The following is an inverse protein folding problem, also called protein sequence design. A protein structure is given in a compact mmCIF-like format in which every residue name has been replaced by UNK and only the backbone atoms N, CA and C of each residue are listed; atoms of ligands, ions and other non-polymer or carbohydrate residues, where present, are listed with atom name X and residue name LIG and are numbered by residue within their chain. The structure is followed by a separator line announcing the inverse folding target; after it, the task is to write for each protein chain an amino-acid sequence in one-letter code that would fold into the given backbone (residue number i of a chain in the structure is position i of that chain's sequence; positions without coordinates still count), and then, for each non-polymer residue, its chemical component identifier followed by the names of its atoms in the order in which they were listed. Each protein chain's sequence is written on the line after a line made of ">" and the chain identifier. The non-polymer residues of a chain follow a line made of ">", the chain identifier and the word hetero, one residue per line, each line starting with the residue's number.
data_IF_657187991499
#
_entry.id   IF_657187991499
#
_cell.length_a   1.000
_cell.length_b   1.000
_cell.length_c   1.000
_cell.angle_alpha   90.00
_cell.angle_beta   90.00
_cell.angle_gamma   90.00
#
_symmetry.space_group_name_H-M   'P 1'
#
loop_
_entity.id
_entity.type
_entity.pdbx_description
1 polymer ?
#
# COMPACT_ATOMS: atom_id res chain seq x y z
N UNK A 1 -16.09 -2.13 -8.31
CA UNK A 1 -15.23 -3.31 -7.62
C UNK A 1 -16.12 -4.45 -7.23
N UNK A 2 -16.03 -5.71 -7.39
CA UNK A 2 -16.98 -6.82 -6.80
C UNK A 2 -15.71 -7.40 -5.46
N UNK A 3 -16.43 -8.09 -4.50
CA UNK A 3 -15.93 -8.71 -3.70
C UNK A 3 -16.44 -9.60 -3.24
N UNK A 4 -15.64 -10.69 -3.57
CA UNK A 4 -15.94 -11.93 -2.98
C UNK A 4 -15.68 -12.48 -1.50
N UNK A 5 -17.07 -12.51 -0.86
CA UNK A 5 -16.23 -12.79 0.90
C UNK A 5 -16.74 -14.44 0.81
N UNK A 6 -15.88 -15.24 1.54
CA UNK A 6 -16.28 -16.16 2.20
C UNK A 6 -16.59 -15.78 3.98
N UNK A 7 -17.55 -16.90 4.30
CA UNK A 7 -18.43 -16.45 5.45
C UNK A 7 -18.40 -18.07 5.69
N UNK A 8 -18.80 -18.24 7.66
CA UNK A 8 -18.84 -19.14 8.39
C UNK A 8 -19.07 -18.70 9.49
N UNK A 9 -18.46 -18.94 10.32
CA UNK A 9 -18.88 -18.28 12.17
C UNK A 9 -19.18 -17.10 12.10
N UNK A 10 -20.30 -16.68 12.74
CA UNK A 10 -21.04 -15.45 12.79
C UNK A 10 -21.70 -14.97 11.48
N UNK A 11 -21.46 -15.57 10.37
CA UNK A 11 -22.05 -15.64 8.91
C UNK A 11 -23.28 -14.24 8.75
N UNK A 12 -23.98 -14.39 9.32
CA UNK A 12 -25.39 -13.69 9.45
C UNK A 12 -25.00 -12.10 9.58
N UNK A 13 -24.25 -12.35 10.67
CA UNK A 13 -23.72 -10.28 11.65
C UNK A 13 -22.53 -10.04 10.60
N UNK A 14 -21.71 -10.99 10.25
CA UNK A 14 -20.63 -9.94 9.31
C UNK A 14 -21.33 -9.40 7.57
N UNK A 15 -22.08 -10.52 6.99
CA UNK A 15 -22.84 -9.93 5.82
C UNK A 15 -24.10 -8.99 6.28
N UNK A 16 -25.09 -8.67 7.06
CA UNK A 16 -25.28 -7.18 7.79
C UNK A 16 -24.74 -6.44 8.09
N UNK A 17 -23.12 -7.04 8.50
CA UNK A 17 -22.43 -5.37 8.71
C UNK A 17 -21.99 -5.08 7.63
N UNK A 18 -21.45 -6.03 6.92
CA UNK A 18 -20.86 -5.17 5.22
C UNK A 18 -21.82 -4.45 4.41
N UNK A 19 -23.23 -4.45 4.57
CA UNK A 19 -23.83 -4.47 3.86
C UNK A 19 -24.39 -3.20 4.56
N UNK A 20 -24.19 -2.56 5.68
CA UNK A 20 -24.86 -1.62 6.43
C UNK A 20 -23.52 -0.41 6.37
N UNK A 21 -22.39 -1.05 6.01
CA UNK A 21 -21.23 0.31 5.34
C UNK A 21 -21.74 1.03 4.08
N UNK A 22 -22.49 0.77 3.03
CA UNK A 22 -22.82 1.73 2.32
C UNK A 22 -21.66 1.92 1.36
N UNK A 23 -20.82 0.64 1.45
CA UNK A 23 -20.01 0.79 0.02
C UNK A 23 -19.85 0.74 -1.24
N UNK A 24 -19.33 1.86 -2.24
CA UNK A 24 -19.55 1.41 -3.48
C UNK A 24 -19.13 0.60 -4.06
N UNK A 25 -19.38 -0.53 -3.62
CA UNK A 25 -18.75 -1.79 -4.25
C UNK A 25 -19.94 -3.39 -4.28
N UNK A 26 -19.62 -4.32 -4.95
CA UNK A 26 -20.52 -5.65 -5.08
C UNK A 26 -20.23 -6.57 -3.97
N UNK A 27 -20.65 -7.30 -2.82
CA UNK A 27 -20.51 -8.21 -2.49
C UNK A 27 -21.23 -9.13 -2.18
N UNK A 28 -20.47 -10.58 -2.68
CA UNK A 28 -20.76 -11.70 -3.36
C UNK A 28 -20.46 -12.29 -1.91
N UNK A 29 -21.52 -13.30 -1.18
CA UNK A 29 -21.06 -14.02 0.14
C UNK A 29 -21.19 -15.77 0.08
N UNK A 30 -20.32 -16.27 0.21
CA UNK A 30 -19.70 -17.49 0.20
C UNK A 30 -20.07 -18.32 1.03
N UNK A 31 -21.32 -18.76 1.39
CA UNK A 31 -20.43 -19.84 2.92
C UNK A 31 -19.87 -21.27 3.19
N UNK A 32 -19.23 -21.29 3.91
CA UNK A 32 -18.39 -22.71 4.10
C UNK A 32 -19.35 -23.16 5.13
N UNK A 33 -19.92 -24.01 4.43
CA UNK A 33 -20.64 -24.90 5.72
C UNK A 33 -19.83 -25.45 6.98
N UNK A 34 -18.66 -26.07 6.03
CA UNK A 34 -17.89 -27.20 7.02
C UNK A 34 -16.70 -25.87 7.66
N UNK A 35 -16.37 -24.75 8.00
CA UNK A 35 -15.80 -23.90 8.38
C UNK A 35 -15.07 -24.30 9.63
N UNK A 36 -15.57 -25.01 10.82
CA UNK A 36 -15.15 -25.70 11.82
C UNK A 36 -14.58 -26.49 11.75
N UNK A 37 -14.69 -27.44 11.05
CA UNK A 37 -13.57 -28.89 9.91
C UNK A 37 -12.67 -28.72 9.42
N UNK A 38 -12.40 -27.42 8.24
CA UNK A 38 -11.92 -27.28 7.29
C UNK A 38 -10.99 -25.99 7.58
N UNK A 39 -10.05 -25.85 7.16
CA UNK A 39 -9.24 -24.93 6.81
C UNK A 39 -9.69 -23.63 5.31
N UNK A 40 -9.26 -22.39 5.40
CA UNK A 40 -9.42 -21.40 4.61
C UNK A 40 -9.71 -21.92 2.67
N UNK A 41 -8.44 -22.73 2.52
CA UNK A 41 -8.53 -23.56 1.23
C UNK A 41 -9.94 -24.33 0.97
N UNK A 42 -11.02 -24.61 1.78
CA UNK A 42 -11.89 -25.18 1.30
C UNK A 42 -13.19 -23.80 0.93
N UNK A 43 -12.75 -22.73 2.02
CA UNK A 43 -13.60 -21.85 1.96
C UNK A 43 -13.42 -21.03 0.57
N UNK A 44 -12.17 -20.86 0.09
CA UNK A 44 -11.73 -21.03 -1.60
C UNK A 44 -12.36 -21.76 -2.11
N UNK A 45 -12.24 -23.07 -2.12
CA UNK A 45 -13.26 -24.59 -2.78
C UNK A 45 -14.33 -24.08 -3.42
N UNK A 46 -15.15 -23.29 -2.14
CA UNK A 46 -16.37 -23.22 -2.20
C UNK A 46 -17.02 -21.70 -2.85
N UNK A 47 -16.01 -21.01 -3.09
CA UNK A 47 -15.91 -19.98 -3.83
C UNK A 47 -15.63 -19.70 -5.40
N UNK A 48 -15.01 -21.10 -5.66
CA UNK A 48 -14.12 -21.29 -7.08
C UNK A 48 -14.87 -20.98 -8.26
N UNK A 49 -16.22 -20.27 -8.57
CA UNK A 49 -16.78 -20.52 -9.55
C UNK A 49 -17.16 -18.69 -9.84
N UNK A 50 -16.89 -17.81 -8.84
CA UNK A 50 -16.39 -16.29 -8.69
C UNK A 50 -15.29 -16.01 -8.76
N UNK A 51 -14.09 -16.57 -8.93
CA UNK A 51 -12.82 -16.77 -9.16
C UNK A 51 -12.08 -16.70 -10.45
N UNK A 52 -12.42 -16.34 -11.49
CA UNK A 52 -12.14 -17.36 -12.82
C UNK A 52 -11.67 -15.52 -13.18
N UNK A 53 -10.99 -14.90 -12.94
CA UNK A 53 -10.51 -13.67 -13.26
C UNK A 53 -8.69 -13.16 -12.38
N UNK A 54 -8.54 -11.70 -12.77
CA UNK A 54 -7.32 -11.09 -11.81
C UNK A 54 -8.16 -11.29 -10.80
N UNK A 55 -7.00 -11.44 -9.56
CA UNK A 55 -7.77 -11.12 -7.85
C UNK A 55 -6.79 -10.81 -7.05
N UNK A 56 -7.48 -9.84 -6.11
CA UNK A 56 -6.64 -9.70 -4.92
C UNK A 56 -7.19 -10.47 -4.11
N UNK A 57 -6.24 -11.70 -3.54
CA UNK A 57 -6.52 -12.71 -2.72
C UNK A 57 -6.03 -11.84 -0.73
N UNK A 58 -6.64 -12.38 -0.23
CA UNK A 58 -6.45 -11.85 1.18
C UNK A 58 -7.35 -12.27 2.55
N UNK A 59 -6.91 -12.28 3.53
CA UNK A 59 -7.40 -12.93 4.91
C UNK A 59 -8.17 -11.76 5.02
N UNK A 60 -9.52 -12.46 5.80
CA UNK A 60 -10.55 -11.18 6.77
C UNK A 60 -9.47 -10.38 7.73
N UNK A 61 -8.49 -11.13 8.58
CA UNK A 61 -8.01 -10.37 9.73
C UNK A 61 -7.12 -9.82 9.40
N UNK A 62 -6.87 -9.21 8.26
CA UNK A 62 -5.54 -8.92 8.18
C UNK A 62 -5.88 -7.18 7.96
N UNK A 63 -4.51 -6.47 8.39
CA UNK A 63 -4.35 -5.10 8.53
C UNK A 63 -3.65 -4.13 7.78
N UNK A 64 -3.76 -3.16 7.34
CA UNK A 64 -2.36 -2.99 6.52
C UNK A 64 -2.42 -1.41 5.86
N UNK A 65 -1.47 -0.48 5.59
CA UNK A 65 -1.49 0.77 5.05
C UNK A 65 -2.00 0.92 3.68
N UNK A 66 -2.71 1.41 3.76
CA UNK A 66 -3.51 1.52 2.09
C UNK A 66 -2.67 1.92 1.07
N UNK A 67 -1.64 2.19 1.19
CA UNK A 67 -0.31 2.56 -0.08
C UNK A 67 0.24 1.42 -0.24
N UNK A 68 0.28 -0.03 1.11
CA UNK A 68 0.68 -1.34 0.74
C UNK A 68 -0.28 -1.92 -0.16
N UNK A 69 -1.75 -1.74 -0.21
CA UNK A 69 -2.49 -2.17 -1.34
C UNK A 69 -2.57 -1.76 -2.61
N UNK A 70 -1.82 -0.11 -2.72
CA UNK A 70 -2.44 0.52 -3.63
C UNK A 70 -0.67 0.29 -4.76
N UNK A 71 0.32 0.02 -3.97
CA UNK A 71 1.43 -0.67 -5.11
C UNK A 71 1.63 -1.94 -5.06
N UNK A 72 0.81 -2.82 -4.30
CA UNK A 72 0.58 -4.08 -4.71
C UNK A 72 -0.52 -4.17 -6.10
N UNK A 73 -1.26 -3.11 -5.88
CA UNK A 73 -2.18 -2.88 -7.25
C UNK A 73 -1.16 -2.54 -8.39
N UNK A 74 -0.31 -1.79 -8.43
CA UNK A 74 0.28 -1.34 -9.47
C UNK A 74 1.50 -1.87 -9.63
N UNK A 75 1.48 -3.15 -9.06
CA UNK A 75 2.23 -4.19 -9.54
C UNK A 75 2.48 -4.87 -10.87
N UNK A 76 3.28 -4.99 -11.68
CA UNK A 76 2.80 -5.49 -13.66
C UNK A 76 2.53 -6.89 -13.48
N UNK A 77 3.02 -7.48 -12.73
CA UNK A 77 3.17 -8.97 -12.75
C UNK A 77 2.12 -9.48 -11.21
N UNK A 78 1.62 -10.71 -10.94
CA UNK A 78 1.85 -11.76 -9.94
C UNK A 78 2.50 -11.22 -8.55
N UNK A 79 1.99 -10.94 -7.89
CA UNK A 79 2.91 -10.76 -6.02
C UNK A 79 2.45 -11.31 -4.83
N UNK A 80 3.19 -11.31 -3.87
CA UNK A 80 2.88 -11.86 -2.81
C UNK A 80 3.78 -10.18 -1.61
N UNK A 81 2.21 -10.22 -0.75
CA UNK A 81 2.99 -9.22 0.47
C UNK A 81 4.35 -10.20 1.03
N UNK A 82 5.75 -9.46 1.06
CA UNK A 82 6.86 -9.93 2.01
C UNK A 82 7.38 -8.59 2.79
N UNK A 83 8.28 -8.84 3.93
CA UNK A 83 8.92 -8.00 4.51
C UNK A 83 10.30 -8.81 4.96
N UNK A 84 11.58 -7.89 4.65
CA UNK A 84 12.73 -8.02 4.97
C UNK A 84 13.20 -7.28 5.96
N UNK A 85 11.98 -6.91 6.77
CA UNK A 85 12.55 -5.73 7.91
C UNK A 85 12.07 -6.21 8.99
N UNK A 86 11.31 -7.32 9.35
CA UNK A 86 10.54 -7.68 10.09
C UNK A 86 10.99 -8.92 10.34
N UNK A 87 11.21 -9.32 11.85
CA UNK A 87 11.91 -10.70 12.30
C UNK A 87 11.04 -11.78 12.00
N UNK A 88 11.64 -13.07 11.31
CA UNK A 88 10.54 -14.16 10.91
C UNK A 88 9.95 -14.62 12.29
N UNK A 89 8.30 -14.27 11.98
CA UNK A 89 7.14 -14.94 13.08
C UNK A 89 7.97 -16.48 13.37
N UNK A 90 7.18 -16.74 14.66
CA UNK A 90 7.60 -18.52 15.16
C UNK A 90 6.26 -19.14 14.16
N UNK A 91 5.07 -18.45 14.62
CA UNK A 91 3.31 -18.71 13.70
C UNK A 91 2.86 -18.84 13.08
N UNK A 92 3.71 -17.40 12.07
CA UNK A 92 3.04 -17.00 10.81
C UNK A 92 3.36 -17.39 9.78
N UNK A 93 3.37 -17.21 8.36
CA UNK A 93 3.48 -17.55 7.36
C UNK A 93 5.21 -16.87 6.99
N UNK A 94 5.33 -18.07 6.33
CA UNK A 94 7.17 -17.05 5.56
C UNK A 94 7.56 -17.46 4.24
N UNK A 95 7.86 -16.58 3.31
CA UNK A 95 8.12 -17.10 2.01
C UNK A 95 9.28 -16.87 1.88
N UNK A 96 9.72 -18.62 1.25
CA UNK A 96 10.93 -18.34 1.32
C UNK A 96 11.26 -17.50 -0.82
N UNK A 97 12.09 -16.97 -1.04
CA UNK A 97 12.15 -16.02 -2.00
C UNK A 97 13.81 -16.50 -2.52
N UNK A 98 13.44 -16.55 -4.20
CA UNK A 98 14.72 -16.95 -5.24
C UNK A 98 14.37 -16.02 -6.12
N UNK A 99 15.38 -15.32 -6.70
CA UNK A 99 15.19 -14.85 -7.73
C UNK A 99 15.04 -13.49 -7.73
N UNK A 100 13.84 -13.51 -7.00
CA UNK A 100 12.72 -12.10 -6.68
C UNK A 100 11.65 -13.11 -6.56
N UNK A 101 11.18 -14.05 -7.03
CA UNK A 101 10.17 -14.66 -6.60
C UNK A 101 10.13 -15.65 -5.71
N UNK A 102 8.88 -15.90 -5.04
CA UNK A 102 7.96 -16.66 -4.22
C UNK A 102 8.21 -18.32 -4.47
N UNK A 103 8.79 -18.94 -4.05
CA UNK A 103 8.98 -20.20 -4.58
C UNK A 103 8.58 -21.24 -3.72
N UNK A 104 8.15 -20.94 -2.07
CA UNK A 104 7.51 -21.64 -1.20
C UNK A 104 6.85 -20.53 -0.07
N UNK A 105 5.73 -20.99 0.16
CA UNK A 105 5.19 -20.54 1.38
C UNK A 105 4.72 -21.22 2.54
N UNK A 106 4.38 -21.20 4.14
CA UNK A 106 4.13 -21.96 4.93
C UNK A 106 5.01 -21.54 6.20
N UNK A 107 4.42 -21.78 7.53
CA UNK A 107 4.92 -21.22 8.40
C UNK A 107 6.52 -22.15 9.20
N UNK A 108 6.69 -23.33 8.51
CA UNK A 108 7.85 -23.69 8.63
C UNK A 108 9.06 -23.19 7.81
N UNK A 109 9.33 -22.54 7.40
CA UNK A 109 10.21 -21.92 6.37
C UNK A 109 10.90 -21.07 7.25
N UNK A 110 12.30 -20.88 7.36
CA UNK A 110 13.22 -20.26 8.06
C UNK A 110 14.68 -19.82 7.27
N UNK A 111 15.36 -20.32 6.41
CA UNK A 111 15.70 -20.63 5.71
C UNK A 111 15.79 -19.93 4.14
N UNK A 112 16.30 -18.48 3.63
CA UNK A 112 15.95 -18.17 2.58
C UNK A 112 14.95 -17.58 2.52
N UNK A 113 14.29 -17.27 3.67
CA UNK A 113 12.93 -16.88 3.75
C UNK A 113 12.71 -15.44 4.23
N UNK A 114 11.22 -14.63 3.55
CA UNK A 114 10.89 -13.47 4.39
C UNK A 114 10.01 -13.61 5.83
N UNK A 115 9.57 -12.97 6.10
CA UNK A 115 8.31 -12.84 6.54
C UNK A 115 7.18 -12.42 5.65
N UNK A 116 6.06 -13.22 5.35
CA UNK A 116 4.91 -12.85 4.76
C UNK A 116 3.28 -13.28 4.97
N UNK A 117 2.71 -11.92 4.60
CA UNK A 117 1.01 -12.08 4.72
C UNK A 117 0.70 -12.76 4.00
N UNK A 118 -0.68 -13.57 3.86
CA UNK A 118 -1.54 -13.57 2.90
C UNK A 118 -2.49 -12.25 2.22
N UNK A 119 -1.59 -11.40 1.28
CA UNK A 119 -1.88 -10.50 0.15
C UNK A 119 -1.05 -10.85 -0.70
N UNK A 120 -2.01 -10.80 -1.69
CA UNK A 120 -2.06 -11.70 -3.04
C UNK A 120 -2.09 -10.78 -4.06
N UNK A 121 -1.29 -10.11 -5.26
CA UNK A 121 -1.98 -10.02 -6.63
C UNK A 121 -2.33 -10.82 -7.56
N UNK A 122 -2.50 -11.65 -8.05
CA UNK A 122 -2.64 -12.55 -9.42
C UNK A 122 -3.42 -12.37 -10.64
N UNK A 123 -2.82 -12.89 -11.52
CA UNK A 123 -2.62 -12.46 -12.53
C UNK A 123 -4.11 -13.63 -12.64
N UNK A 124 -4.94 -13.81 -13.90
CA UNK A 124 -5.75 -15.15 -14.11
C UNK A 124 -5.06 -15.91 -14.20
N UNK A 125 -3.87 -15.83 -15.47
CA UNK A 125 -3.12 -17.16 -15.37
C UNK A 125 -2.37 -18.20 -14.55
N UNK A 126 -1.58 -16.93 -13.60
CA UNK A 126 -1.10 -18.05 -12.36
C UNK A 126 -2.44 -18.45 -11.47
N UNK A 127 -3.22 -17.49 -11.39
CA UNK A 127 -4.24 -18.14 -9.72
C UNK A 127 -4.94 -19.27 -10.58
N UNK A 128 -5.42 -19.31 -12.10
CA UNK A 128 -5.63 -20.87 -12.20
C UNK A 128 -5.00 -21.85 -12.07
N UNK A 129 -3.79 -21.93 -12.17
CA UNK A 129 -2.37 -22.84 -11.92
C UNK A 129 -3.07 -22.88 -10.75
N UNK A 130 -3.64 -22.43 -9.64
CA UNK A 130 -2.99 -22.23 -8.08
C UNK A 130 -4.55 -23.13 -7.43
N UNK A 131 -5.58 -21.97 -8.13
CA UNK A 131 -7.18 -22.77 -7.62
C UNK A 131 -7.44 -24.19 -8.27
N UNK A 132 -6.89 -24.84 -9.71
CA UNK A 132 -6.76 -26.02 -10.22
C UNK A 132 -6.43 -27.21 -8.88
N UNK A 133 -5.29 -26.50 -8.68
CA UNK A 133 -4.66 -27.26 -7.45
C UNK A 133 -5.36 -27.14 -5.90
N UNK A 134 -5.95 -26.49 -6.21
CA UNK A 134 -6.96 -26.13 -4.68
C UNK A 134 -8.08 -27.15 -4.79
N UNK A 135 -8.57 -27.15 -6.15
CA UNK A 135 -9.68 -27.52 -6.57
C UNK A 135 -9.61 -29.46 -5.90
N UNK A 136 -8.57 -30.00 -6.67
CA UNK A 136 -7.58 -31.19 -6.58
C UNK A 136 -7.64 -31.44 -5.17
N UNK A 137 -7.02 -30.68 -4.29
CA UNK A 137 -7.03 -31.24 -3.17
C UNK A 137 -8.30 -31.35 -2.28
N UNK A 138 -9.01 -29.76 -2.43
CA UNK A 138 -10.52 -30.82 -1.49
C UNK A 138 -11.34 -31.48 -2.30
N UNK A 139 -11.21 -32.20 -3.61
CA UNK A 139 -11.73 -33.40 -4.00
C UNK A 139 -11.14 -34.45 -3.38
N UNK A 140 -9.64 -34.40 -3.13
CA UNK A 140 -9.31 -35.42 -2.72
C UNK A 140 -9.17 -35.67 -1.38
N UNK A 141 -10.42 -34.62 -0.41
CA UNK A 141 -10.29 -34.93 0.89
C UNK A 141 -9.31 -33.78 1.52
N UNK A 142 -8.01 -32.93 1.48
CA UNK A 142 -7.13 -32.41 1.41
C UNK A 142 -7.76 -30.95 2.08
N UNK A 143 -8.54 -30.65 2.81
CA UNK A 143 -9.71 -29.70 3.35
C UNK A 143 -8.68 -28.68 4.33
N UNK A 144 -7.94 -29.50 5.04
CA UNK A 144 -7.60 -28.94 6.33
C UNK A 144 -6.27 -28.34 6.28
N UNK A 145 -5.57 -28.71 5.06
CA UNK A 145 -4.33 -27.75 5.30
C UNK A 145 -4.79 -25.77 4.67
N UNK A 146 -3.61 -25.30 4.67
CA UNK A 146 -3.72 -24.26 4.18
C UNK A 146 -3.87 -24.33 2.55
N UNK A 147 -4.04 -23.05 1.81
CA UNK A 147 -4.46 -22.76 0.50
C UNK A 147 -2.64 -22.82 -0.22
N UNK A 148 -1.68 -22.55 0.58
CA UNK A 148 -0.35 -22.38 0.70
C UNK A 148 0.23 -23.83 0.04
N UNK A 149 -0.45 -24.95 0.46
CA UNK A 149 0.29 -25.98 0.32
C UNK A 149 -0.29 -26.77 -0.48
N UNK A 150 -1.16 -26.14 -1.32
CA UNK A 150 -1.34 -26.42 -2.92
C UNK A 150 -0.67 -25.58 -3.89
N UNK A 151 -0.30 -24.31 -3.68
CA UNK A 151 0.55 -23.49 -4.11
C UNK A 151 1.85 -24.18 -4.25
N UNK A 152 2.71 -24.43 -2.72
CA UNK A 152 4.04 -25.09 -2.76
C UNK A 152 3.88 -26.44 -3.84
N UNK A 153 2.59 -27.58 -4.29
CA UNK A 153 3.27 -28.41 -4.85
C UNK A 153 3.17 -27.95 -6.26
N UNK A 154 3.28 -26.82 -6.82
CA UNK A 154 3.10 -26.30 -8.22
C UNK A 154 4.48 -25.87 -8.62
N UNK A 155 5.22 -26.00 -7.04
CA UNK A 155 7.01 -25.91 -7.69
C UNK A 155 7.42 -25.02 -8.88
N UNK A 156 7.00 -23.82 -8.08
CA UNK A 156 6.99 -22.39 -8.80
C UNK A 156 6.82 -22.38 -10.37
N UNK A 157 5.93 -22.88 -10.89
CA UNK A 157 4.98 -22.77 -11.81
C UNK A 157 4.35 -21.51 -11.89
N UNK A 158 4.03 -21.08 -10.60
CA UNK A 158 2.91 -19.47 -10.13
C UNK A 158 4.56 -18.57 -10.49
N UNK A 159 4.90 -17.88 -10.98
CA UNK A 159 5.79 -16.19 -11.23
C UNK A 159 5.18 -15.38 -10.41
N UNK A 160 5.08 -15.58 -8.97
CA UNK A 160 4.52 -14.69 -8.01
C UNK A 160 6.02 -14.00 -7.40
N UNK A 161 5.97 -12.99 -7.63
CA UNK A 161 6.89 -11.61 -7.45
C UNK A 161 6.67 -11.58 -6.00
N UNK A 162 8.16 -11.33 -5.11
CA UNK A 162 8.53 -11.08 -3.81
C UNK A 162 7.66 -9.43 -3.75
N UNK A 163 6.49 -8.85 -3.28
CA UNK A 163 7.08 -7.73 -2.85
C UNK A 163 6.99 -7.52 -1.90
N UNK A 164 8.00 -6.31 -1.21
CA UNK A 164 8.96 -5.97 -0.19
C UNK A 164 8.39 -4.61 0.14
N UNK A 165 7.16 -4.71 1.51
CA UNK A 165 6.89 -3.58 2.09
C UNK A 165 7.92 -3.33 2.73
N UNK A 166 8.84 -3.50 3.31
CA UNK A 166 9.31 -3.22 4.74
C UNK A 166 8.89 -2.99 6.39
N UNK A 167 9.07 -1.99 6.41
CA UNK A 167 8.20 -1.41 7.92
C UNK A 167 7.07 -0.95 7.77
N UNK A 168 6.22 -1.25 6.76
CA UNK A 168 4.93 -0.55 6.49
C UNK A 168 4.15 -1.83 7.40
N UNK A 169 2.94 -1.19 7.93
CA UNK A 169 2.03 -2.09 8.84
C UNK A 169 1.42 -2.86 7.17
N UNK A 170 1.34 -4.18 7.71
CA UNK A 170 0.68 -5.27 6.88
C UNK A 170 0.81 -6.53 8.00
N UNK A 171 -0.57 -6.95 8.92
CA UNK A 171 -0.29 -7.82 10.43
C UNK A 171 -1.91 -8.03 10.24
N UNK A 172 -1.72 -9.51 10.48
CA UNK A 172 -3.17 -10.45 10.94
C UNK A 172 -3.47 -9.59 12.70
N UNK A 173 -4.73 -9.92 12.67
CA UNK A 173 -5.53 -9.97 14.32
C UNK A 173 -5.83 -11.20 14.30
N UNK A 174 -5.25 -12.10 15.28
CA UNK A 174 -5.39 -13.05 15.93
C UNK A 174 -5.71 -13.14 17.33
N UNK A 175 -5.63 -12.18 18.13
CA UNK A 175 -6.17 -12.23 19.37
C UNK A 175 -6.27 -10.84 19.63
N UNK A 176 -6.16 -10.27 21.04
CA UNK A 176 -6.29 -8.89 21.53
C UNK A 176 -5.40 -8.15 22.01
N UNK A 177 -4.02 -8.69 21.78
CA UNK A 177 -2.86 -8.24 21.97
C UNK A 177 -2.32 -7.67 20.90
N UNK A 178 -2.76 -8.70 19.58
CA UNK A 178 -2.30 -8.20 18.12
C UNK A 178 -3.34 -7.24 17.53
N UNK A 179 -4.50 -6.36 18.39
CA UNK A 179 -5.67 -6.12 18.35
C UNK A 179 -4.56 -4.38 18.81
N UNK A 180 -4.24 -4.44 19.63
CA UNK A 180 -3.54 -3.36 20.80
C UNK A 180 -2.54 -3.20 19.79
N UNK A 181 -1.41 -4.42 19.72
CA UNK A 181 -0.26 -3.54 18.57
C UNK A 181 -0.73 -3.02 17.24
N UNK A 182 -1.52 -3.29 16.92
CA UNK A 182 -1.59 -2.89 15.09
C UNK A 182 -2.40 -1.72 15.54
N UNK A 183 -3.03 -1.12 16.53
CA UNK A 183 -4.29 -0.28 16.82
C UNK A 183 -3.28 0.98 17.12
N UNK A 184 -2.17 0.78 17.81
CA UNK A 184 -1.04 1.82 17.94
C UNK A 184 -0.27 1.71 17.09
N UNK A 185 0.08 1.22 15.49
CA UNK A 185 0.79 1.27 14.75
C UNK A 185 0.07 2.00 14.04
N UNK A 186 -1.20 1.96 13.86
CA UNK A 186 -2.14 2.62 12.81
C UNK A 186 -2.48 4.11 13.70
N UNK A 187 -2.26 3.98 14.87
CA UNK A 187 -2.41 5.79 15.31
C UNK A 187 -1.11 6.53 14.69
N UNK A 188 0.27 5.40 14.91
CA UNK A 188 1.46 6.38 14.23
C UNK A 188 1.19 6.44 13.09
N UNK A 189 1.04 5.67 12.07
CA UNK A 189 0.76 5.64 10.45
C UNK A 189 0.02 7.00 10.36
N UNK A 190 -1.23 7.17 10.91
CA UNK A 190 -2.34 8.49 10.96
C UNK A 190 -1.50 9.83 11.40
N UNK A 191 -0.74 9.14 12.45
CA UNK A 191 -0.21 10.85 13.07
C UNK A 191 0.99 11.47 12.45
N UNK A 192 2.04 10.09 11.39
CA UNK A 192 3.42 10.61 10.58
C UNK A 192 2.71 12.16 10.39
N UNK A 193 4.05 12.60 10.09
CA UNK A 193 4.53 14.01 9.54
C UNK A 193 4.69 13.95 8.30
N UNK A 194 3.73 14.34 7.51
CA UNK A 194 4.23 14.33 5.62
C UNK A 194 4.31 15.86 4.89
N UNK A 195 5.04 16.38 4.50
CA UNK A 195 5.40 17.60 4.12
C UNK A 195 6.18 17.17 2.35
N UNK A 196 5.53 18.81 1.85
CA UNK A 196 5.80 18.85 0.21
C UNK A 196 5.86 20.11 0.20
N UNK A 197 6.18 20.78 -1.07
CA UNK A 197 6.24 22.04 -1.35
C UNK A 197 5.39 22.29 -2.77
N UNK A 198 4.82 23.18 -2.65
CA UNK A 198 4.59 23.72 -4.57
C UNK A 198 4.58 24.67 -4.72
N UNK A 199 5.19 25.27 -6.09
CA UNK A 199 5.35 26.42 -6.68
C UNK A 199 3.88 26.86 -7.06
N UNK A 200 3.23 26.04 -7.22
CA UNK A 200 1.83 26.36 -8.52
C UNK A 200 1.23 27.68 -8.49
N UNK A 201 1.26 28.37 -9.64
CA UNK A 201 -0.08 29.50 -10.50
C UNK A 201 -1.34 28.56 -10.53
N UNK A 202 -1.03 27.24 -11.45
CA UNK A 202 -2.46 26.07 -11.30
C UNK A 202 -2.15 25.13 -11.42
N UNK A 203 -3.54 24.17 -10.51
CA UNK A 203 -3.66 23.41 -10.26
C UNK A 203 -3.91 22.56 -11.02
N UNK A 204 -3.38 21.53 -11.04
CA UNK A 204 -3.92 20.34 -12.35
C UNK A 204 -3.67 18.92 -11.96
N UNK A 205 -4.10 17.99 -12.78
CA UNK A 205 -4.95 16.83 -12.37
C UNK A 205 -2.88 15.98 -11.67
N UNK A 206 -2.24 16.16 -12.12
CA UNK A 206 -0.73 15.43 -11.83
C UNK A 206 -0.67 16.36 -10.17
N UNK A 207 -0.50 17.42 -9.89
CA UNK A 207 -0.49 17.79 -8.73
C UNK A 207 -1.71 17.08 -7.92
N UNK A 208 -2.82 17.43 -7.69
CA UNK A 208 -3.77 16.69 -7.27
C UNK A 208 -3.72 14.85 -7.06
N UNK A 209 -2.64 14.31 -8.16
CA UNK A 209 -2.44 12.83 -7.94
C UNK A 209 -1.49 12.40 -6.78
N UNK A 210 -0.68 13.51 -6.69
CA UNK A 210 0.41 13.76 -6.09
C UNK A 210 -0.03 14.21 -4.58
N UNK A 211 -0.71 15.01 -4.46
CA UNK A 211 -1.50 15.40 -2.79
C UNK A 211 -1.80 14.23 -2.21
N UNK A 212 -2.92 13.91 -2.99
CA UNK A 212 -3.73 12.36 -2.62
C UNK A 212 -2.62 11.27 -2.14
N UNK A 213 -1.91 10.87 -2.84
CA UNK A 213 -0.73 9.74 -2.18
C UNK A 213 0.01 10.66 -1.29
N UNK A 214 0.19 11.70 -1.30
CA UNK A 214 1.04 12.16 0.27
C UNK A 214 0.32 12.08 1.76
N UNK A 215 -1.22 12.44 0.89
CA UNK A 215 -1.79 12.31 2.03
C UNK A 215 -2.24 11.41 2.63
N UNK A 216 -2.01 10.16 2.13
CA UNK A 216 -2.18 8.63 2.46
C UNK A 216 -1.37 7.97 3.68
N UNK A 217 0.37 8.79 3.35
CA UNK A 217 1.46 8.78 3.89
C UNK A 217 0.91 9.17 5.67
N UNK A 218 0.44 10.04 6.01
CA UNK A 218 0.48 10.62 7.07
C UNK A 218 -0.61 12.19 7.30
N UNK A 219 0.05 13.02 7.91
CA UNK A 219 -0.65 14.66 7.87
C UNK A 219 -0.02 15.33 7.01
N UNK A 220 -0.35 15.50 5.74
CA UNK A 220 0.17 16.08 5.18
C UNK A 220 0.44 17.88 5.33
N UNK A 221 1.51 18.51 5.33
CA UNK A 221 1.57 19.31 5.23
C UNK A 221 2.32 20.06 4.14
N UNK A 222 1.56 21.09 3.45
CA UNK A 222 2.30 21.53 2.23
C UNK A 222 2.66 23.07 2.22
N UNK A 223 3.90 23.13 1.99
CA UNK A 223 4.06 24.86 1.53
C UNK A 223 4.35 25.27 0.74
N UNK A 224 3.96 26.55 0.34
CA UNK A 224 3.76 27.21 -0.75
C UNK A 224 4.64 28.35 -0.51
N UNK A 225 5.44 28.24 -2.12
CA UNK A 225 6.39 29.34 -2.42
C UNK A 225 5.74 30.92 -2.56
N UNK A 226 6.72 31.41 -2.14
CA UNK A 226 6.42 32.96 -2.20
C UNK A 226 6.36 33.17 -3.61
N UNK A 227 5.81 34.28 -3.85
CA UNK A 227 5.50 35.31 -5.05
C UNK A 227 7.14 35.27 -5.80
N UNK A 228 7.97 35.60 -5.03
CA UNK A 228 9.35 36.02 -5.51
C UNK A 228 10.14 34.99 -5.81
N UNK A 229 10.45 34.04 -4.74
CA UNK A 229 10.67 32.98 -5.23
C UNK A 229 10.20 32.22 -6.51
N UNK A 230 8.67 32.09 -6.80
CA UNK A 230 8.64 31.62 -7.66
C UNK A 230 9.26 32.36 -8.94
N UNK A 231 8.88 33.67 -9.06
CA UNK A 231 9.63 34.61 -9.81
C UNK A 231 10.62 34.52 -10.33
N UNK A 232 11.93 33.86 -9.47
CA UNK A 232 13.03 33.76 -9.57
C UNK A 232 13.45 32.71 -10.59
N UNK A 233 12.55 31.59 -10.82
CA UNK A 233 12.86 30.74 -11.54
C UNK A 233 11.81 30.27 -12.71
N UNK A 234 11.10 30.60 -12.65
CA UNK A 234 9.84 30.51 -13.59
C UNK A 234 8.78 31.82 -13.80
N UNK A 235 7.90 31.82 -14.33
CA UNK A 235 6.88 33.12 -14.73
C UNK A 235 6.35 33.50 -13.47
N UNK A 236 6.29 34.97 -13.27
CA UNK A 236 5.65 35.36 -12.04
C UNK A 236 4.48 35.05 -11.52
N UNK A 237 3.96 34.83 -10.67
CA UNK A 237 2.61 34.14 -10.61
C UNK A 237 1.31 35.38 -10.55
N UNK A 238 0.43 34.37 -11.50
CA UNK A 238 -0.85 35.35 -11.68
C UNK A 238 -1.61 35.11 -10.24
N UNK A 239 -2.07 34.15 -9.71
CA UNK A 239 -2.77 34.38 -8.62
C UNK A 239 -1.38 34.48 -6.93
N UNK A 240 -1.64 35.59 -6.51
CA UNK A 240 -0.72 35.84 -5.10
C UNK A 240 -0.71 34.52 -3.82
N UNK A 241 0.14 34.61 -3.57
CA UNK A 241 0.63 33.26 -2.45
C UNK A 241 -0.83 33.57 -1.40
N UNK A 242 -1.20 34.57 -1.34
CA UNK A 242 -2.27 34.10 0.30
C UNK A 242 -3.46 33.33 -0.66
N UNK A 243 -3.79 33.39 -1.93
CA UNK A 243 -4.70 32.80 -2.76
C UNK A 243 -4.67 31.31 -2.90
N UNK A 244 -3.75 31.17 -3.42
CA UNK A 244 -2.51 29.98 -4.03
C UNK A 244 -2.63 28.82 -2.80
N UNK A 245 -1.90 29.60 -1.51
CA UNK A 245 -2.53 28.49 0.20
C UNK A 245 -4.16 28.80 0.25
N UNK A 246 -5.19 29.25 0.12
CA UNK A 246 -6.27 29.26 0.33
C UNK A 246 -6.66 28.02 -0.73
N UNK A 247 -6.82 27.99 -1.69
CA UNK A 247 -6.97 26.95 -2.98
C UNK A 247 -6.64 25.53 -2.13
N UNK A 248 -5.30 25.35 -1.49
CA UNK A 248 -4.28 24.22 -1.59
C UNK A 248 -4.91 23.63 -0.01
N UNK A 249 -5.36 24.59 0.53
CA UNK A 249 -6.21 24.29 1.95
C UNK A 249 -7.48 23.55 1.52
N UNK A 250 -7.92 24.00 0.59
CA UNK A 250 -9.08 23.20 0.18
C UNK A 250 -9.06 22.02 -0.10
N UNK A 251 -8.00 21.50 -0.52
CA UNK A 251 -7.81 20.01 -1.47
C UNK A 251 -8.27 19.28 0.02
N UNK A 252 -8.87 18.41 -0.19
CA UNK A 252 -8.87 16.76 0.58
C UNK A 252 -7.55 16.27 1.05
N UNK A 253 -7.36 16.04 2.14
CA UNK A 253 -6.27 14.94 2.54
C UNK A 253 -5.07 16.78 2.93
N UNK A 254 -5.30 17.71 2.59
CA UNK A 254 -3.88 18.41 2.66
C UNK A 254 -4.84 18.54 4.87
N UNK A 255 -3.73 18.71 5.37
CA UNK A 255 -3.73 18.71 6.91
C UNK A 255 -3.37 20.17 7.13
N UNK A 256 -2.06 20.58 7.06
CA UNK A 256 -1.94 21.83 6.96
C UNK A 256 -1.45 22.80 5.69
N UNK A 257 -1.17 24.38 5.83
CA UNK A 257 -0.27 24.84 4.72
C UNK A 257 0.51 25.91 5.25
N UNK A 258 1.78 25.91 4.47
CA UNK A 258 3.01 26.96 5.57
C UNK A 258 3.34 27.59 4.46
N UNK A 259 4.27 28.40 4.87
CA UNK A 259 4.76 29.51 4.01
C UNK A 259 6.27 29.09 3.23
N UNK A 260 6.64 28.69 2.51
CA UNK A 260 8.11 27.95 1.84
C UNK A 260 8.50 29.05 1.34
N UNK A 261 9.89 29.72 2.02
CA UNK A 261 10.48 31.17 1.21
C UNK A 261 11.31 31.11 0.86
N UNK A 262 11.72 29.85 0.49
CA UNK A 262 13.21 29.51 -0.12
C UNK A 262 12.78 28.44 -1.07
N UNK A 263 13.76 27.86 -2.30
CA UNK A 263 13.61 26.63 -3.01
C UNK A 263 13.89 25.49 -2.29
N UNK A 264 15.16 26.37 -1.37
CA UNK A 264 15.58 24.39 -0.11
C UNK A 264 14.79 24.27 0.66
N UNK A 265 14.11 23.04 1.19
CA UNK A 265 13.77 22.31 1.46
C UNK A 265 14.06 22.82 3.38
N UNK A 266 15.37 23.28 3.54
CA UNK A 266 16.07 23.07 5.02
C UNK A 266 15.77 23.67 5.79
N UNK A 267 14.87 24.88 5.82
CA UNK A 267 14.45 25.68 6.84
C UNK A 267 12.99 25.13 7.43
N UNK A 268 11.80 24.41 6.31
CA UNK A 268 10.89 23.93 6.70
C UNK A 268 11.11 22.62 7.43
N UNK A 269 12.40 21.62 6.71
CA UNK A 269 13.04 20.22 7.28
C UNK A 269 13.01 20.65 8.94
N UNK A 270 13.56 21.31 9.17
CA UNK A 270 14.45 22.15 10.11
C UNK A 270 13.52 22.66 11.51
N UNK A 271 12.25 23.25 10.49
CA UNK A 271 11.36 23.45 11.61
C UNK A 271 10.57 22.26 12.00
N UNK A 272 10.02 21.87 11.22
CA UNK A 272 8.90 20.60 11.33
C UNK A 272 9.36 19.44 11.40
N UNK A 273 10.48 19.17 10.79
CA UNK A 273 10.83 17.99 11.18
C UNK A 273 9.89 16.47 10.17
N UNK A 274 9.68 16.96 9.38
CA UNK A 274 8.53 15.87 9.10
C UNK A 274 8.97 14.52 9.04
N UNK A 275 8.33 13.27 9.27
CA UNK A 275 9.07 12.01 9.18
C UNK A 275 8.93 11.49 7.73
N UNK A 276 8.39 12.33 6.38
CA UNK A 276 8.27 12.06 5.17
C UNK A 276 8.05 13.18 4.36
N UNK A 277 8.82 13.46 3.84
CA UNK A 277 9.44 14.59 2.71
C UNK A 277 8.70 13.79 1.19
N UNK A 278 7.25 14.29 0.47
CA UNK A 278 7.16 13.62 -0.79
C UNK A 278 7.63 14.98 -2.10
N UNK A 279 7.82 14.25 -3.16
CA UNK A 279 8.06 14.85 -3.99
C UNK A 279 7.90 13.83 -5.43
N UNK A 280 7.72 14.97 -6.73
CA UNK A 280 7.82 14.09 -8.12
C UNK A 280 9.34 13.64 -8.38
N UNK A 281 9.36 12.55 -9.00
CA UNK A 281 10.52 11.76 -9.40
C UNK A 281 11.37 12.81 -10.36
N UNK A 282 10.68 13.90 -11.15
CA UNK A 282 11.40 14.98 -11.86
C UNK A 282 12.43 15.81 -11.49
N UNK A 283 12.88 15.84 -10.30
CA UNK A 283 14.39 16.12 -9.41
C UNK A 283 15.06 15.28 -9.14
N UNK A 284 15.22 13.89 -9.70
CA UNK A 284 16.45 13.32 -10.08
C UNK A 284 17.67 13.60 -10.63
N UNK A 285 17.06 14.63 -11.80
CA UNK A 285 18.56 15.03 -12.89
C UNK A 285 17.94 16.33 -12.91
N UNK A 286 18.86 17.44 -13.65
CA UNK A 286 18.55 18.79 -14.08
C UNK A 286 18.79 19.32 -12.70
N UNK A 287 17.93 20.67 -12.86
CA UNK A 287 18.54 22.37 -11.77
C UNK A 287 18.40 21.39 -10.49
N UNK A 288 17.64 21.13 -10.22
CA UNK A 288 16.63 20.49 -8.46
C UNK A 288 17.57 19.11 -8.42
N UNK A 289 18.56 18.48 -8.77
CA UNK A 289 18.92 17.37 -8.16
C UNK A 289 20.09 18.06 -6.93
N UNK A 290 20.71 19.31 -6.90
CA UNK A 290 20.91 19.37 -5.56
C UNK A 290 20.24 19.81 -4.36
N UNK A 291 18.86 20.24 -4.39
CA UNK A 291 17.73 20.41 -3.68
C UNK A 291 17.73 18.52 -2.96
N UNK A 292 17.05 18.12 -3.68
CA UNK A 292 17.08 16.47 -3.74
C UNK A 292 18.43 15.81 -2.63
N UNK A 293 19.52 16.34 -2.89
CA UNK A 293 20.52 15.91 -2.34
C UNK A 293 20.56 16.31 -1.16
N UNK A 294 20.11 17.52 -0.87
CA UNK A 294 20.55 18.63 0.39
C UNK A 294 18.88 17.81 1.64
N UNK A 295 18.07 17.20 0.90
CA UNK A 295 16.94 17.20 1.42
C UNK A 295 17.14 15.34 2.23
N UNK A 296 17.57 14.73 1.30
CA UNK A 296 18.21 13.06 2.07
C UNK A 296 18.96 13.52 2.97
N UNK A 297 20.21 14.39 2.86
CA UNK A 297 21.28 15.04 3.88
C UNK A 297 20.33 15.22 5.39
N UNK A 298 19.60 15.97 5.14
CA UNK A 298 18.90 16.91 6.02
C UNK A 298 17.89 16.02 7.04
N UNK A 299 17.21 14.41 6.01
CA UNK A 299 16.48 13.81 6.68
C UNK A 299 16.68 12.20 7.04
N UNK A 300 18.23 12.18 7.13
CA UNK A 300 18.84 11.35 7.23
C UNK A 300 19.31 11.87 9.09
N UNK A 301 19.67 12.94 9.48
CA UNK A 301 19.65 13.44 10.28
C UNK A 301 19.15 13.42 12.03
N UNK A 302 17.78 12.50 11.30
CA UNK A 302 16.82 12.46 12.25
C UNK A 302 15.92 11.69 12.10
N UNK A 303 16.80 10.71 10.67
CA UNK A 303 15.65 9.26 10.57
C UNK A 303 14.43 9.40 9.94
N UNK A 304 14.00 10.64 9.31
CA UNK A 304 13.14 11.02 7.90
C UNK A 304 13.52 10.04 6.64
N UNK A 305 12.26 10.00 5.72
CA UNK A 305 12.14 9.49 4.59
C UNK A 305 12.10 9.98 3.31
N UNK A 306 12.60 10.32 2.42
CA UNK A 306 12.19 10.70 1.01
C UNK A 306 11.48 9.19 0.49
N UNK A 307 10.00 10.23 0.07
CA UNK A 307 9.13 9.42 -0.58
C UNK A 307 8.96 10.27 -2.38
N UNK A 308 9.54 9.34 -3.28
CA UNK A 308 9.14 10.35 -4.66
C UNK A 308 8.04 8.90 -5.38
N UNK A 309 6.92 9.90 -6.29
CA UNK A 309 6.21 9.47 -7.17
C UNK A 309 6.82 9.77 -8.34
N UNK A 310 6.24 9.15 -9.67
CA UNK A 310 6.48 9.63 -10.79
C UNK A 310 5.52 10.69 -11.27
N UNK A 311 6.62 11.70 -11.87
CA UNK A 311 5.44 13.03 -12.49
C UNK A 311 4.85 12.64 -13.43
N UNK A 312 3.67 12.89 -13.43
CA UNK A 312 2.84 12.59 -15.17
C UNK A 312 2.52 13.86 -14.80
N UNK A 313 3.39 15.19 -16.20
CA UNK A 313 3.10 15.98 -16.72
C UNK A 313 1.93 15.31 -17.88
N UNK A 314 0.49 15.38 -18.08
CA UNK A 314 0.43 15.62 -19.60
C UNK A 314 0.63 17.05 -19.63
N UNK A 315 1.94 16.89 -21.62
CA UNK A 315 2.43 17.62 -21.86
C UNK A 315 1.97 19.05 -22.10
N UNK A 316 0.05 19.08 -22.10
CA UNK A 316 -0.31 20.17 -21.91
C UNK A 316 -0.36 21.33 -20.67
N UNK A 317 0.32 20.95 -19.95
CA UNK A 317 0.83 22.04 -18.91
C UNK A 317 2.22 22.09 -18.52
N UNK A 318 3.18 21.76 -19.31
CA UNK A 318 4.89 22.24 -19.22
C UNK A 318 4.46 23.74 -19.20
N UNK A 319 4.68 24.71 -18.07
CA UNK A 319 5.18 25.65 -18.23
C UNK A 319 6.53 26.46 -18.79
#
# INVERSE_FOLDING_TARGET
>A
TEVVMTTGYFDTILVEYCNSLGLPMNFTFVNNPLYAETNYIYSIYCAREYLDDDIVLMHGDLVFECSVLEDILACPTSCMKVSSTIPLPEKDFKAVIRDGFVQKVGVNYFENAMEAQALYKLNRADWRLWLDKIIEFCVSDNRKCYAENALNELDGACNIAAFDVKDRLCSEIDNPEDLAVVSARLKEVENRSVYMFLSTNVIHGGHISIIKKAAKLGKLTIGVLSDEVVASYKRAPIVPRSERKALVASIAGVYRVVDQDTLSYADNIRKYKPDIVVHGDNWVTGYQKPIREEVIKLLEEYGGKLVEYPYSSDDKYKD
#
